data_IF_718653404083
#
_entry.id   IF_718653404083
#
_cell.length_a   1.000
_cell.length_b   1.000
_cell.length_c   1.000
_cell.angle_alpha   90.00
_cell.angle_beta   90.00
_cell.angle_gamma   90.00
#
_symmetry.space_group_name_H-M   'P 1'
#
loop_
_entity.id
_entity.type
_entity.pdbx_description
1 polymer ?
#
# COMPACT_ATOMS: atom_id res chain seq x y z
N UNK A 1 13.04 -23.92 -15.27
CA UNK A 1 13.94 -22.66 -15.20
C UNK A 1 13.35 -22.06 -14.47
N UNK A 2 14.88 -21.33 -13.68
CA UNK A 2 15.01 -20.35 -12.24
C UNK A 2 14.61 -19.25 -13.13
N UNK A 3 13.21 -18.12 -12.65
CA UNK A 3 13.41 -16.51 -13.08
C UNK A 3 13.61 -15.77 -11.87
N UNK A 4 14.76 -14.99 -11.88
CA UNK A 4 15.01 -14.17 -10.97
C UNK A 4 14.46 -12.72 -10.40
N UNK A 5 13.83 -12.45 -9.85
CA UNK A 5 12.91 -10.77 -9.96
C UNK A 5 13.22 -10.10 -8.90
N UNK A 6 13.72 -9.16 -8.56
CA UNK A 6 14.09 -8.23 -7.18
C UNK A 6 14.38 -9.06 -6.14
N UNK A 7 15.29 -10.19 -6.48
CA UNK A 7 16.01 -11.50 -5.32
C UNK A 7 14.90 -12.59 -5.43
N UNK A 8 13.75 -12.54 -5.76
CA UNK A 8 13.16 -13.65 -5.49
C UNK A 8 13.34 -14.65 -7.13
N UNK A 9 13.36 -16.03 -7.15
CA UNK A 9 13.81 -17.23 -7.75
C UNK A 9 12.34 -17.51 -7.91
N UNK A 10 12.09 -17.65 -9.16
CA UNK A 10 10.50 -18.23 -9.47
C UNK A 10 11.07 -19.57 -10.18
N UNK A 11 10.53 -20.80 -10.09
CA UNK A 11 10.99 -22.29 -10.46
C UNK A 11 9.53 -22.51 -10.90
N UNK A 12 9.17 -22.84 -12.22
CA UNK A 12 7.70 -23.23 -12.88
C UNK A 12 8.27 -24.65 -13.73
N UNK A 13 7.82 -25.97 -12.43
CA UNK A 13 8.21 -27.14 -13.41
C UNK A 13 6.57 -27.26 -13.88
N UNK A 14 6.32 -29.03 -13.58
CA UNK A 14 5.30 -28.77 -13.86
C UNK A 14 3.73 -28.30 -12.82
N UNK A 15 3.83 -27.18 -12.17
CA UNK A 15 2.84 -27.02 -11.60
C UNK A 15 3.21 -25.43 -11.01
N UNK A 16 2.50 -24.51 -10.23
CA UNK A 16 2.07 -23.47 -9.41
C UNK A 16 3.54 -23.48 -8.10
N UNK A 17 3.81 -24.38 -7.90
CA UNK A 17 4.55 -24.91 -6.31
C UNK A 17 5.45 -24.01 -5.94
N UNK A 18 6.49 -23.79 -6.89
CA UNK A 18 7.39 -23.43 -6.81
C UNK A 18 7.37 -21.31 -6.64
N UNK A 19 6.23 -21.10 -7.61
CA UNK A 19 5.45 -19.99 -7.57
C UNK A 19 5.27 -19.37 -5.66
N UNK A 20 4.22 -20.05 -5.25
CA UNK A 20 4.05 -20.23 -3.94
C UNK A 20 5.06 -20.16 -2.85
N UNK A 21 5.77 -20.59 -3.07
CA UNK A 21 7.35 -20.75 -1.94
C UNK A 21 7.88 -19.87 -2.42
N UNK A 22 8.20 -19.21 -3.60
CA UNK A 22 8.84 -17.50 -4.07
C UNK A 22 8.37 -16.60 -3.39
N UNK A 23 7.14 -16.64 -3.58
CA UNK A 23 6.09 -15.64 -3.17
C UNK A 23 5.51 -15.79 -1.67
N UNK A 24 6.33 -16.87 -0.69
CA UNK A 24 5.71 -16.50 0.54
C UNK A 24 6.52 -15.57 1.82
N UNK A 25 7.36 -15.03 1.23
CA UNK A 25 8.07 -14.04 1.94
C UNK A 25 7.65 -12.37 1.38
N UNK A 26 7.33 -12.15 0.20
CA UNK A 26 6.80 -11.13 0.10
C UNK A 26 5.68 -11.16 0.39
N UNK A 27 4.37 -12.46 0.42
CA UNK A 27 3.30 -12.14 1.22
C UNK A 27 3.36 -12.39 2.66
N UNK A 28 4.25 -13.05 3.34
CA UNK A 28 4.30 -12.99 4.68
C UNK A 28 4.54 -11.53 5.20
N UNK A 29 5.33 -10.56 4.00
CA UNK A 29 5.91 -8.80 4.34
C UNK A 29 4.40 -8.46 4.16
N UNK A 30 3.61 -8.38 3.33
CA UNK A 30 2.40 -8.06 2.91
C UNK A 30 1.55 -8.21 4.29
N UNK A 31 1.07 -9.62 4.97
CA UNK A 31 0.78 -9.90 5.79
C UNK A 31 0.85 -8.83 7.09
N UNK A 32 1.97 -8.74 7.44
CA UNK A 32 2.44 -7.66 8.31
C UNK A 32 1.98 -6.39 8.42
N UNK A 33 2.32 -5.98 7.60
CA UNK A 33 1.82 -4.84 6.66
C UNK A 33 0.35 -4.17 6.72
N UNK A 34 -0.10 -5.27 6.24
CA UNK A 34 -2.27 -5.34 6.32
C UNK A 34 -2.39 -5.21 7.80
N UNK A 35 -1.60 -6.02 8.58
CA UNK A 35 -2.32 -6.15 10.25
C UNK A 35 -1.69 -4.35 10.60
N UNK A 36 -0.43 -3.91 10.52
CA UNK A 36 -0.02 -3.11 11.32
C UNK A 36 -1.44 -1.88 10.83
N UNK A 37 -1.27 -1.40 9.21
CA UNK A 37 -2.44 -0.67 8.66
C UNK A 37 -3.59 -0.64 9.20
N UNK A 38 -4.35 -2.28 9.93
CA UNK A 38 -5.29 -2.47 10.29
C UNK A 38 -5.30 -1.74 11.78
N UNK A 39 -3.94 -2.07 12.76
CA UNK A 39 -4.08 -1.39 13.83
C UNK A 39 -4.32 -0.07 13.77
N UNK A 40 -3.38 0.90 12.90
CA UNK A 40 -2.96 1.93 12.80
C UNK A 40 -4.52 2.72 12.13
N UNK A 41 -5.75 2.11 11.56
CA UNK A 41 -6.86 2.74 10.92
C UNK A 41 -7.84 2.68 12.11
N UNK A 42 -7.85 1.20 13.27
CA UNK A 42 -8.70 1.53 14.09
C UNK A 42 -7.91 2.55 15.38
N UNK A 43 -6.80 2.79 15.48
CA UNK A 43 -6.54 3.76 16.46
C UNK A 43 -6.66 5.39 16.02
N UNK A 44 -6.76 5.49 14.56
CA UNK A 44 -7.34 7.01 13.82
C UNK A 44 -9.02 7.01 14.28
N UNK A 45 -9.40 5.93 14.25
CA UNK A 45 -10.89 6.28 14.10
C UNK A 45 -11.09 6.82 15.78
N UNK A 46 -10.34 6.35 16.54
CA UNK A 46 -10.20 6.86 18.08
C UNK A 46 -9.65 8.33 17.99
N UNK A 47 -8.94 8.72 17.33
CA UNK A 47 -8.25 9.94 17.34
C UNK A 47 -7.47 10.56 15.87
N UNK A 48 -8.44 10.87 15.01
CA UNK A 48 -8.63 11.40 13.77
C UNK A 48 -7.29 11.72 13.42
N UNK A 49 -6.88 12.85 14.46
CA UNK A 49 -5.84 13.99 14.30
C UNK A 49 -4.65 13.72 14.72
N UNK A 50 -4.32 12.36 15.37
CA UNK A 50 -3.05 11.83 15.51
C UNK A 50 -1.94 12.24 14.46
N UNK A 51 -0.92 13.23 14.88
CA UNK A 51 -0.01 13.15 13.88
C UNK A 51 1.02 11.74 13.91
N UNK A 52 1.49 10.96 14.55
CA UNK A 52 1.99 10.11 14.56
C UNK A 52 1.70 9.35 14.12
N UNK A 53 0.18 8.92 13.81
CA UNK A 53 -0.75 7.50 13.22
C UNK A 53 -1.08 8.09 12.42
N UNK A 54 -1.15 9.10 12.02
CA UNK A 54 -0.69 9.47 10.48
C UNK A 54 0.69 9.13 9.44
N UNK A 55 1.35 9.94 9.96
CA UNK A 55 2.68 9.65 9.56
C UNK A 55 2.83 7.51 9.66
N UNK A 56 2.38 6.95 10.34
CA UNK A 56 2.74 5.74 10.21
C UNK A 56 1.70 5.01 9.16
N UNK A 57 0.44 5.59 9.19
CA UNK A 57 -0.48 4.99 8.18
C UNK A 57 0.80 5.36 6.83
N UNK A 58 0.64 6.79 6.13
CA UNK A 58 1.57 6.94 5.10
C UNK A 58 2.85 6.39 4.82
N UNK A 59 3.79 5.84 5.71
CA UNK A 59 4.62 5.14 6.03
C UNK A 59 3.92 3.38 5.57
N UNK A 60 3.36 3.19 6.54
CA UNK A 60 2.97 1.77 5.89
C UNK A 60 2.08 1.59 4.90
N UNK A 61 1.29 2.47 4.10
CA UNK A 61 0.96 2.70 2.71
C UNK A 61 1.86 2.72 1.99
N UNK A 62 3.15 3.36 2.05
CA UNK A 62 4.41 3.16 1.12
C UNK A 62 4.97 1.82 1.14
N UNK A 63 5.03 1.10 1.91
CA UNK A 63 5.38 -0.24 2.19
C UNK A 63 4.64 -1.26 1.23
N UNK A 64 3.26 -1.29 2.11
CA UNK A 64 2.22 -2.03 1.37
C UNK A 64 2.26 -2.14 -0.26
N UNK A 65 2.62 -0.94 -0.86
CA UNK A 65 2.68 -0.15 -1.93
C UNK A 65 3.87 -0.77 -2.49
N UNK A 66 4.97 -0.89 -2.10
CA UNK A 66 6.09 -1.10 -2.61
C UNK A 66 6.27 -3.14 -2.74
N UNK A 67 6.06 -3.49 -1.17
CA UNK A 67 5.75 -5.03 -1.42
C UNK A 67 4.64 -5.62 -2.58
N UNK A 68 3.46 -5.01 -2.64
CA UNK A 68 2.52 -5.48 -3.73
C UNK A 68 2.94 -5.47 -5.07
N UNK A 69 3.87 -4.28 -5.26
CA UNK A 69 4.05 -4.17 -6.48
C UNK A 69 5.34 -4.72 -6.88
N UNK A 70 5.88 -5.16 -5.64
CA UNK A 70 6.85 -6.41 -5.63
C UNK A 70 6.45 -7.60 -6.42
N UNK A 71 5.30 -8.16 -5.22
CA UNK A 71 4.36 -9.08 -5.65
C UNK A 71 3.53 -9.55 -7.18
N UNK A 72 3.29 -8.37 -7.38
CA UNK A 72 2.55 -8.64 -8.78
C UNK A 72 3.95 -8.73 -10.34
N UNK A 73 4.81 -7.63 -10.18
CA UNK A 73 6.00 -8.27 -10.32
C UNK A 73 6.19 -9.65 -11.33
N UNK A 74 6.44 -10.41 -9.68
CA UNK A 74 6.77 -11.64 -9.72
C UNK A 74 5.65 -12.34 -10.60
N UNK A 75 4.72 -12.29 -10.37
CA UNK A 75 3.30 -12.35 -10.63
C UNK A 75 3.13 -12.86 -12.36
N UNK A 76 3.81 -11.58 -12.81
CA UNK A 76 3.62 -11.27 -14.50
C UNK A 76 4.72 -11.70 -15.21
N UNK A 77 5.63 -11.83 -14.31
CA UNK A 77 7.15 -12.73 -15.10
C UNK A 77 6.97 -14.02 -15.06
N UNK A 78 5.83 -14.29 -14.37
CA UNK A 78 5.81 -16.19 -14.46
C UNK A 78 4.73 -16.38 -15.60
N UNK A 79 3.92 -15.26 -15.43
CA UNK A 79 2.72 -15.71 -16.12
C UNK A 79 2.99 -16.40 -17.64
N UNK A 80 3.61 -15.93 -18.42
CA UNK A 80 4.12 -16.51 -19.94
C UNK A 80 4.27 -18.46 -19.60
N UNK A 81 5.69 -18.00 -18.26
CA UNK A 81 5.66 -19.83 -18.11
C UNK A 81 4.19 -20.49 -17.47
N UNK A 82 3.20 -20.12 -16.63
CA UNK A 82 2.22 -20.38 -15.82
C UNK A 82 1.74 -21.28 -17.48
N UNK A 83 1.09 -19.96 -18.32
CA UNK A 83 0.39 -20.14 -19.86
C UNK A 83 1.07 -21.34 -20.82
N UNK A 84 2.12 -21.70 -20.77
CA UNK A 84 2.81 -22.57 -21.21
C UNK A 84 2.58 -23.74 -20.36
N UNK A 85 2.69 -23.80 -19.44
CA UNK A 85 2.04 -25.04 -18.26
C UNK A 85 1.42 -25.28 -18.46
N UNK A 86 -0.16 -24.54 -18.69
CA UNK A 86 -1.31 -25.09 -18.91
C UNK A 86 -1.60 -25.64 -20.34
N UNK A 87 -0.66 -25.00 -21.30
CA UNK A 87 -0.89 -25.52 -22.55
C UNK A 87 -0.38 -26.88 -22.54
N UNK A 88 0.50 -26.90 -22.54
CA UNK A 88 1.26 -28.41 -22.41
C UNK A 88 0.63 -29.72 -21.31
N UNK A 89 -0.32 -29.03 -20.75
CA UNK A 89 -1.03 -30.00 -19.43
C UNK A 89 -0.49 -30.21 -18.55
N UNK A 90 0.56 -29.76 -18.10
CA UNK A 90 1.28 -30.03 -17.37
C UNK A 90 0.33 -29.37 -15.98
N UNK A 91 -0.82 -28.26 -16.00
CA UNK A 91 -1.03 -27.88 -14.70
C UNK A 91 -2.69 -28.12 -15.09
N UNK A 92 -3.44 -28.38 -14.39
CA UNK A 92 -5.01 -27.72 -14.21
C UNK A 92 -6.00 -26.87 -14.94
N UNK A 93 -6.69 -26.53 -15.51
CA UNK A 93 -7.67 -25.32 -15.33
C UNK A 93 -7.40 -25.04 -14.05
N UNK A 94 -8.03 -25.14 -12.77
CA UNK A 94 -8.18 -24.55 -11.62
C UNK A 94 -6.76 -24.26 -11.35
N UNK A 95 -5.97 -24.39 -11.35
CA UNK A 95 -4.03 -23.65 -11.15
C UNK A 95 -4.44 -22.77 -11.67
N UNK A 96 -4.39 -23.17 -12.67
CA UNK A 96 -4.73 -21.85 -13.82
C UNK A 96 -5.12 -20.58 -13.73
N UNK A 97 -6.61 -20.78 -13.36
CA UNK A 97 -7.21 -19.74 -12.81
C UNK A 97 -7.16 -18.81 -11.60
N UNK A 98 -6.59 -19.88 -10.68
CA UNK A 98 -5.82 -19.67 -9.51
C UNK A 98 -4.86 -18.49 -9.95
N UNK A 99 -4.08 -18.41 -10.18
CA UNK A 99 -3.27 -18.10 -11.11
C UNK A 99 -3.74 -16.60 -11.43
N UNK A 100 -4.29 -16.62 -12.11
CA UNK A 100 -4.81 -15.26 -12.97
C UNK A 100 -5.70 -14.56 -11.69
N UNK A 101 -6.81 -14.91 -10.94
CA UNK A 101 -7.35 -14.32 -9.71
C UNK A 101 -6.42 -13.86 -8.57
N UNK A 102 -4.80 -14.46 -8.58
CA UNK A 102 -3.75 -13.73 -8.01
C UNK A 102 -3.42 -12.91 -8.09
N UNK A 103 -3.24 -12.69 -9.57
CA UNK A 103 -2.86 -11.29 -10.67
C UNK A 103 -3.93 -10.12 -10.32
N UNK A 104 -5.26 -10.40 -10.55
CA UNK A 104 -5.99 -9.48 -10.45
C UNK A 104 -6.19 -9.02 -8.80
N UNK A 105 -6.15 -9.58 -7.93
CA UNK A 105 -6.43 -9.64 -6.74
C UNK A 105 -5.27 -8.47 -6.39
N UNK A 106 -3.86 -9.06 -6.34
CA UNK A 106 -3.26 -8.38 -6.32
C UNK A 106 -2.80 -7.59 -7.27
N UNK A 107 -3.72 -6.79 -8.08
CA UNK A 107 -2.96 -5.25 -9.02
C UNK A 107 -4.89 -4.88 -8.32
N UNK A 108 -5.72 -5.49 -7.87
CA UNK A 108 -6.77 -4.62 -7.30
C UNK A 108 -6.18 -4.46 -5.76
N UNK A 109 -4.92 -4.80 -4.94
CA UNK A 109 -5.18 -4.01 -4.02
C UNK A 109 -3.85 -3.45 -3.98
N UNK A 110 -2.99 -2.99 -5.04
CA UNK A 110 -2.20 -2.23 -5.46
C UNK A 110 -3.03 -0.88 -5.50
N UNK A 111 -4.26 -0.98 -6.42
CA UNK A 111 -4.73 0.14 -6.61
C UNK A 111 -5.45 0.59 -5.49
N UNK A 112 -5.75 0.16 -4.64
CA UNK A 112 -6.39 0.37 -3.05
C UNK A 112 -5.32 1.11 -1.80
N UNK A 113 -4.21 0.16 -2.55
CA UNK A 113 -3.14 1.12 -1.37
C UNK A 113 -2.60 2.19 -2.02
N UNK A 114 -2.53 2.44 -3.13
CA UNK A 114 -2.31 4.22 -3.97
C UNK A 114 -2.88 4.83 -3.86
N UNK A 115 -4.57 4.25 -3.90
CA UNK A 115 -5.82 5.49 -4.07
C UNK A 115 -5.98 5.78 -2.20
N UNK A 116 -5.50 5.22 -1.34
CA UNK A 116 -5.50 5.13 0.10
C UNK A 116 -4.35 5.99 0.43
N UNK A 117 -3.37 6.40 0.01
CA UNK A 117 -2.31 6.96 -0.05
C UNK A 117 -2.73 8.53 -0.34
N UNK A 118 -2.96 8.41 -1.71
CA UNK A 118 -3.28 9.99 -2.55
C UNK A 118 -4.24 10.20 -1.68
N UNK A 119 -5.48 9.55 -1.65
CA UNK A 119 -6.52 10.40 -0.36
C UNK A 119 -5.58 10.92 0.74
N UNK A 120 -4.74 10.28 1.25
CA UNK A 120 -4.50 10.70 2.84
C UNK A 120 -3.25 11.91 2.39
N UNK A 121 -2.73 12.15 1.42
CA UNK A 121 -2.01 13.08 1.08
C UNK A 121 -2.84 14.39 0.46
N UNK A 122 -3.68 14.02 -0.16
CA UNK A 122 -4.89 14.85 -0.16
C UNK A 122 -5.41 15.72 0.98
N UNK A 123 -5.68 14.97 1.89
CA UNK A 123 -6.09 15.48 3.36
C UNK A 123 -5.28 16.31 4.04
N UNK A 124 -4.09 16.30 4.04
CA UNK A 124 -2.71 16.92 4.56
C UNK A 124 -2.29 17.86 3.83
N UNK A 125 -2.65 18.22 2.62
CA UNK A 125 -2.39 18.95 1.60
C UNK A 125 -3.68 19.82 1.78
N UNK A 126 -5.21 19.94 1.64
CA UNK A 126 -6.04 20.56 2.07
C UNK A 126 -5.60 21.24 3.63
N UNK A 127 -5.42 19.86 4.77
CA UNK A 127 -5.54 20.77 6.03
C UNK A 127 -4.16 21.83 6.34
N UNK A 128 -2.96 21.91 5.22
CA UNK A 128 -2.10 22.57 4.97
C UNK A 128 -2.18 24.28 4.32
N UNK A 129 -3.57 23.95 3.36
CA UNK A 129 -3.69 25.05 2.87
C UNK A 129 -4.55 25.41 3.63
N UNK A 130 -5.21 24.70 4.56
CA UNK A 130 -6.73 25.94 4.47
C UNK A 130 -5.51 26.19 6.57
N UNK A 131 -4.81 26.02 6.76
CA UNK A 131 -3.84 26.75 7.89
C UNK A 131 -3.51 27.78 6.91
N UNK A 132 -2.84 27.53 6.12
CA UNK A 132 -1.97 28.69 5.58
C UNK A 132 -2.86 29.74 5.07
N UNK A 133 -3.97 29.81 4.54
CA UNK A 133 -5.38 30.40 4.64
C UNK A 133 -5.90 31.40 5.98
N UNK A 134 -5.54 30.26 7.39
CA UNK A 134 -5.94 31.54 8.65
C UNK A 134 -4.41 32.07 8.76
N UNK A 135 -3.28 31.99 8.85
CA UNK A 135 -2.66 32.40 8.62
C UNK A 135 -2.34 34.13 8.30
N UNK A 136 -2.89 33.87 6.61
CA UNK A 136 -3.43 34.87 6.14
C UNK A 136 -4.16 36.04 6.27
N UNK A 137 -5.52 35.24 6.89
CA UNK A 137 -7.05 35.59 7.12
C UNK A 137 -6.34 36.67 8.85
N UNK A 138 -5.39 36.31 9.47
CA UNK A 138 -4.99 36.71 10.76
C UNK A 138 -3.85 38.02 10.31
N UNK A 139 -2.90 37.57 9.55
CA UNK A 139 -2.29 39.10 8.83
C UNK A 139 -2.82 40.17 8.62
N UNK A 140 -3.81 40.06 7.62
CA UNK A 140 -4.56 40.54 6.89
C UNK A 140 -5.73 41.52 7.76
N UNK A 141 -5.43 41.00 9.41
CA UNK A 141 -6.66 42.03 10.06
C UNK A 141 -5.90 42.15 11.57
N UNK A 142 -4.35 41.88 11.13
CA UNK A 142 -3.17 42.82 11.83
C UNK A 142 -2.99 42.19 12.94
N UNK A 143 -3.67 40.91 13.53
CA UNK A 143 -3.38 39.99 14.24
C UNK A 143 -2.73 38.52 13.90
N UNK A 144 -1.28 38.15 14.30
CA UNK A 144 -0.68 37.08 14.04
C UNK A 144 -0.85 36.19 14.79
N UNK A 145 -0.66 34.85 14.48
CA UNK A 145 -1.45 33.78 15.20
C UNK A 145 -0.60 33.45 16.55
N UNK A 146 0.86 33.76 16.57
CA UNK A 146 1.01 33.80 18.02
C UNK A 146 0.16 35.15 18.96
N UNK A 147 0.11 36.01 18.26
CA UNK A 147 -0.89 37.04 19.11
C UNK A 147 -2.48 36.25 19.87
N UNK A 148 -3.23 35.59 18.44
CA UNK A 148 -4.10 35.23 18.78
C UNK A 148 -4.24 33.96 19.33
N UNK A 149 -3.07 32.95 19.79
CA UNK A 149 -2.84 31.99 20.62
C UNK A 149 -2.75 32.76 22.48
N UNK A 150 -1.68 34.01 22.42
CA UNK A 150 -1.74 35.01 23.27
C UNK A 150 -3.17 34.72 23.88
N UNK A 151 -3.97 35.55 23.54
CA UNK A 151 -5.00 35.79 23.89
C UNK A 151 -6.28 34.73 23.81
N UNK A 152 -6.07 34.02 22.92
CA UNK A 152 -6.68 32.38 23.76
C UNK A 152 -5.86 31.77 25.01
N UNK A 153 -5.04 31.78 25.07
CA UNK A 153 -4.31 31.08 26.38
C UNK A 153 -4.27 32.22 27.55
N UNK A 154 -4.87 33.51 27.58
CA UNK A 154 -4.73 33.79 28.49
C UNK A 154 -5.85 34.03 29.53
N UNK A 155 -6.79 33.13 28.76
CA UNK A 155 -7.85 33.09 29.66
C UNK A 155 -8.45 31.74 30.32
#
# INVERSE_FOLDING_TARGET
MANRIKGITVEIGGDTTGLDKALKSVNSSITKTQSALNDVNRLLKLDPSNTVLVAQKQELLAQAISQTEEKLSALEAAQEQVAAAFARGDIGADKYQAFQREIEETRGKLNKYKADLSDLQTEQDALSQNTARLEKLFAATGTEVDDYADVLGSR
#
